data_IF_471786282058
#
_entry.id   IF_471786282058
#
_cell.length_a   1.000
_cell.length_b   1.000
_cell.length_c   1.000
_cell.angle_alpha   90.00
_cell.angle_beta   90.00
_cell.angle_gamma   90.00
#
_symmetry.space_group_name_H-M   'P 1'
#
loop_
_entity.id
_entity.type
_entity.pdbx_description
1 polymer ?
#
# COMPACT_ATOMS: atom_id res chain seq x y z
N UNK A 1 -17.48 16.07 20.99
CA UNK A 1 -16.42 15.91 22.42
C UNK A 1 -17.34 15.96 23.43
N UNK A 2 -16.99 15.37 24.34
CA UNK A 2 -17.80 14.88 25.43
C UNK A 2 -16.60 15.02 26.95
N UNK A 3 -16.83 15.99 27.61
CA UNK A 3 -15.82 15.72 29.11
C UNK A 3 -16.75 15.69 30.00
N UNK A 4 -15.91 14.86 31.18
CA UNK A 4 -16.52 14.81 32.75
C UNK A 4 -16.09 14.26 33.50
N UNK A 5 -15.94 13.66 34.88
CA UNK A 5 -15.22 13.62 35.64
C UNK A 5 -14.60 12.29 35.27
N UNK A 6 -13.24 11.82 35.55
CA UNK A 6 -12.77 10.58 35.48
C UNK A 6 -12.96 9.57 36.51
N UNK A 7 -13.37 8.60 35.79
CA UNK A 7 -14.23 7.14 36.95
C UNK A 7 -13.42 6.76 38.19
N UNK A 8 -11.52 7.07 37.90
CA UNK A 8 -10.52 6.61 38.55
C UNK A 8 -9.88 7.17 39.52
N UNK A 9 -10.06 8.20 38.58
CA UNK A 9 -9.09 10.19 39.40
C UNK A 9 -10.53 10.98 39.50
N UNK A 10 -10.88 11.38 41.00
CA UNK A 10 -11.40 12.65 40.86
C UNK A 10 -11.22 13.81 40.38
N UNK A 11 -9.71 13.92 40.18
CA UNK A 11 -9.08 15.28 40.51
C UNK A 11 -8.70 15.69 39.01
N UNK A 12 -9.42 14.61 37.99
CA UNK A 12 -8.97 15.10 36.55
C UNK A 12 -10.44 14.62 35.84
N UNK A 13 -10.38 15.47 34.72
CA UNK A 13 -11.50 15.10 33.50
C UNK A 13 -10.97 14.41 32.72
N UNK A 14 -12.10 13.60 31.80
CA UNK A 14 -11.83 13.06 30.88
C UNK A 14 -12.68 13.24 29.61
N UNK A 15 -11.63 13.58 29.01
CA UNK A 15 -12.32 14.13 27.55
C UNK A 15 -12.22 12.96 26.56
N UNK A 16 -13.34 13.13 25.84
CA UNK A 16 -13.65 11.50 24.56
C UNK A 16 -14.01 12.44 23.74
N UNK A 17 -13.00 12.23 22.88
CA UNK A 17 -13.50 12.83 21.14
C UNK A 17 -13.55 11.51 20.24
N UNK A 18 -14.76 11.68 19.80
CA UNK A 18 -15.12 10.79 19.13
C UNK A 18 -14.99 11.23 17.45
N UNK A 19 -14.20 10.59 16.40
CA UNK A 19 -14.22 10.85 15.14
C UNK A 19 -14.85 9.65 14.43
N UNK A 20 -16.18 9.94 13.84
CA UNK A 20 -16.99 9.49 12.90
C UNK A 20 -16.47 9.84 11.83
N UNK A 21 -16.01 8.61 10.66
CA UNK A 21 -16.34 9.21 9.12
C UNK A 21 -17.55 8.61 8.64
N UNK A 22 -18.19 9.58 7.94
CA UNK A 22 -19.50 9.47 7.29
C UNK A 22 -19.07 7.85 6.17
N UNK A 23 -20.65 7.15 6.03
CA UNK A 23 -20.89 6.21 4.82
C UNK A 23 -19.75 7.24 3.84
N UNK A 24 -18.52 6.55 2.74
CA UNK A 24 -18.31 6.72 1.61
C UNK A 24 -19.74 6.89 0.92
N UNK A 25 -19.63 7.85 -0.01
CA UNK A 25 -20.58 8.22 -1.26
C UNK A 25 -20.48 6.23 -2.37
N UNK A 26 -21.70 6.15 -2.54
CA UNK A 26 -22.02 4.86 -2.98
C UNK A 26 -21.27 4.06 -4.24
N UNK A 27 -20.33 5.45 -4.28
CA UNK A 27 -19.24 4.89 -5.76
C UNK A 27 -18.03 5.35 -4.84
N UNK A 28 -17.04 4.92 -5.04
CA UNK A 28 -15.63 5.32 -4.77
C UNK A 28 -15.06 5.84 -5.45
N UNK A 29 -14.14 6.84 -5.78
CA UNK A 29 -13.19 7.24 -7.08
C UNK A 29 -12.61 6.39 -7.03
N UNK A 30 -11.99 5.85 -8.45
CA UNK A 30 -11.01 5.01 -9.32
C UNK A 30 -9.42 5.74 -7.75
N UNK A 31 -9.20 4.15 -8.14
CA UNK A 31 -7.89 4.16 -7.08
C UNK A 31 -6.49 4.01 -8.29
N UNK A 32 -5.64 4.71 -7.88
CA UNK A 32 -4.47 4.48 -8.46
C UNK A 32 -3.34 4.10 -7.42
N UNK A 33 -3.11 2.95 -7.24
CA UNK A 33 -2.18 2.65 -6.29
C UNK A 33 -0.64 2.05 -6.42
N UNK A 34 0.27 2.70 -5.92
CA UNK A 34 1.81 2.35 -6.07
C UNK A 34 2.49 1.53 -5.28
N UNK A 35 2.70 0.96 -5.21
CA UNK A 35 3.54 -0.69 -3.86
C UNK A 35 4.62 -0.37 -4.41
N UNK A 36 5.45 0.12 -3.28
CA UNK A 36 6.69 0.24 -3.25
C UNK A 36 7.54 -0.77 -2.42
N UNK A 37 8.20 -1.72 -2.94
CA UNK A 37 8.43 -2.84 -2.06
C UNK A 37 9.79 -2.99 -1.91
N UNK A 38 10.27 -3.64 -1.14
CA UNK A 38 11.71 -3.88 -0.33
C UNK A 38 12.04 -5.28 -0.43
N UNK A 39 12.84 -5.63 -1.82
CA UNK A 39 13.41 -6.69 -1.90
C UNK A 39 14.59 -6.96 -1.75
N UNK A 40 15.34 -6.41 -1.39
CA UNK A 40 17.43 -6.56 -0.42
C UNK A 40 16.95 -7.58 0.51
N UNK A 41 18.10 -8.50 0.57
CA UNK A 41 18.92 -9.52 1.03
C UNK A 41 18.21 -9.77 2.62
N UNK A 42 17.72 -8.74 3.33
CA UNK A 42 17.17 -8.98 4.50
C UNK A 42 15.48 -9.29 4.58
N UNK A 43 15.22 -9.49 3.12
CA UNK A 43 13.52 -9.73 3.17
C UNK A 43 14.07 -10.90 2.39
N UNK A 44 14.79 -11.76 2.68
CA UNK A 44 15.09 -13.28 2.12
C UNK A 44 14.78 -14.42 2.97
N UNK A 45 14.67 -13.48 4.84
CA UNK A 45 13.90 -14.65 5.49
C UNK A 45 12.42 -15.39 4.92
N UNK A 46 12.28 -16.58 5.40
CA UNK A 46 12.05 -17.52 5.22
C UNK A 46 10.03 -17.08 5.40
N UNK A 47 10.16 -15.90 6.19
CA UNK A 47 8.83 -15.23 6.85
C UNK A 47 8.09 -13.77 6.43
N UNK A 48 9.24 -13.25 6.01
CA UNK A 48 9.01 -11.88 5.47
C UNK A 48 9.04 -11.77 3.82
N UNK A 49 9.38 -12.04 3.13
CA UNK A 49 9.05 -11.90 1.97
C UNK A 49 7.71 -12.78 1.36
N UNK A 50 7.42 -14.19 1.84
CA UNK A 50 6.14 -14.51 1.89
C UNK A 50 5.23 -14.12 2.28
N UNK A 51 5.01 -13.59 3.61
CA UNK A 51 3.94 -12.51 4.15
C UNK A 51 3.69 -11.39 3.26
N UNK A 52 4.73 -10.81 3.02
CA UNK A 52 4.70 -9.74 2.47
C UNK A 52 4.08 -9.92 0.72
N UNK A 53 4.26 -10.52 0.12
CA UNK A 53 3.76 -11.49 -1.15
C UNK A 53 1.96 -12.14 -1.15
N UNK A 54 1.77 -12.29 -0.14
CA UNK A 54 0.36 -12.65 0.59
C UNK A 54 -0.44 -11.35 0.86
N UNK A 55 0.28 -10.64 1.48
CA UNK A 55 -0.51 -9.35 1.97
C UNK A 55 -0.82 -8.63 0.83
N UNK A 56 0.08 -8.07 0.10
CA UNK A 56 -0.53 -7.37 -1.51
C UNK A 56 -1.14 -8.44 -2.26
N UNK A 57 -1.20 -9.70 -2.45
CA UNK A 57 -1.99 -10.67 -2.87
C UNK A 57 -3.57 -10.21 -2.79
N UNK A 58 -3.79 -10.27 -1.48
CA UNK A 58 -4.65 -9.74 -1.03
C UNK A 58 -5.75 -8.51 -0.81
N UNK A 59 -5.04 -7.32 -1.13
CA UNK A 59 -4.99 -5.79 -1.34
C UNK A 59 -5.49 -5.92 -2.90
N UNK A 60 -4.78 -6.35 -3.79
CA UNK A 60 -4.84 -6.81 -5.49
C UNK A 60 -6.50 -7.62 -5.43
N UNK A 61 -6.89 -8.23 -4.78
CA UNK A 61 -8.21 -8.91 -4.64
C UNK A 61 -9.25 -8.06 -4.49
N UNK A 62 -8.93 -6.82 -3.83
CA UNK A 62 -10.66 -6.35 -3.60
C UNK A 62 -10.06 -4.70 -4.62
N UNK A 63 -9.56 -4.81 -5.62
CA UNK A 63 -9.44 -4.05 -6.52
C UNK A 63 -10.58 -4.07 -7.67
N UNK A 64 -10.86 -2.99 -8.20
CA UNK A 64 -12.30 -2.68 -8.79
C UNK A 64 -10.91 -2.66 -10.59
N UNK A 65 -11.91 -2.95 -11.79
CA UNK A 65 -11.84 -2.79 -12.71
C UNK A 65 -11.28 -1.13 -13.42
N UNK A 66 -11.28 -0.31 -12.91
CA UNK A 66 -11.02 1.03 -12.66
C UNK A 66 -10.04 1.67 -11.92
N UNK A 67 -9.65 0.57 -10.77
CA UNK A 67 -8.25 1.11 -10.06
C UNK A 67 -7.13 0.30 -11.19
N UNK A 68 -5.82 0.99 -10.70
CA UNK A 68 -5.05 1.05 -11.27
C UNK A 68 -3.74 0.73 -10.45
N UNK A 69 -2.98 -0.51 -10.61
CA UNK A 69 -1.82 -0.96 -9.82
C UNK A 69 -0.44 -0.98 -10.56
N UNK A 70 0.84 -0.45 -9.58
CA UNK A 70 1.86 -0.76 -10.46
C UNK A 70 3.05 -0.92 -9.25
N UNK A 71 3.88 -1.97 -9.45
CA UNK A 71 4.84 -2.31 -8.19
C UNK A 71 6.13 -1.79 -8.60
N UNK A 72 6.74 -1.20 -7.89
CA UNK A 72 8.00 -1.20 -7.47
C UNK A 72 8.90 -1.77 -6.63
N UNK A 73 10.04 -1.90 -7.13
CA UNK A 73 11.13 -2.59 -5.90
C UNK A 73 12.27 -1.79 -5.71
N UNK A 74 12.80 -1.96 -4.90
CA UNK A 74 13.87 -1.34 -4.60
C UNK A 74 15.00 -2.57 -3.90
N UNK A 75 16.04 -2.56 -4.14
CA UNK A 75 17.26 -3.61 -3.35
C UNK A 75 18.17 -2.94 -3.98
N UNK A 76 19.39 -1.87 -3.81
CA UNK A 76 19.89 -1.26 -4.23
C UNK A 76 20.28 -0.88 -5.82
N UNK A 77 18.91 -0.97 -6.72
CA UNK A 77 18.84 -0.59 -7.71
C UNK A 77 17.28 -0.62 -7.90
N UNK A 78 16.10 0.64 -8.27
CA UNK A 78 15.18 0.61 -8.30
C UNK A 78 14.43 0.05 -9.70
N UNK A 79 13.38 -0.88 -9.17
CA UNK A 79 12.86 -1.49 -10.76
C UNK A 79 11.17 -1.81 -10.94
N UNK A 80 10.75 -0.67 -11.89
CA UNK A 80 9.69 -0.92 -11.89
C UNK A 80 9.00 -1.99 -13.06
N UNK A 81 8.87 -3.15 -11.65
CA UNK A 81 8.03 -4.62 -12.25
C UNK A 81 6.34 -4.42 -12.87
N UNK A 82 6.02 -3.76 -12.97
CA UNK A 82 4.81 -3.40 -12.89
C UNK A 82 4.31 -2.05 -13.25
N UNK A 83 3.41 -1.53 -14.23
CA UNK A 83 3.12 -0.35 -14.34
C UNK A 83 1.84 0.02 -14.81
N UNK A 84 0.56 0.51 -13.68
CA UNK A 84 -0.56 0.96 -14.22
C UNK A 84 -1.29 -0.03 -15.13
N UNK A 85 -1.36 -1.42 -14.15
CA UNK A 85 -2.26 -2.36 -14.34
C UNK A 85 -3.27 -2.60 -14.12
N UNK A 86 -4.80 -3.03 -14.65
CA UNK A 86 -5.90 -2.74 -14.56
C UNK A 86 -6.15 -3.64 -13.47
N UNK A 87 -7.06 -3.35 -12.41
CA UNK A 87 -7.10 -3.65 -10.98
C UNK A 87 -7.97 -5.17 -11.06
N UNK A 88 -8.44 -5.52 -12.16
CA UNK A 88 -9.44 -6.02 -12.24
C UNK A 88 -8.29 -7.34 -13.07
N UNK A 89 -7.11 -7.73 -13.41
CA UNK A 89 -6.05 -8.20 -14.30
C UNK A 89 -5.17 -9.19 -13.29
N UNK A 90 -6.43 -9.91 -12.08
CA UNK A 90 -5.68 -10.09 -11.08
C UNK A 90 -4.38 -11.43 -10.72
N UNK A 91 -4.41 -11.85 -12.40
CA UNK A 91 -3.51 -12.92 -12.86
C UNK A 91 -2.06 -12.44 -13.12
N UNK A 92 -2.21 -11.23 -14.09
CA UNK A 92 -0.99 -10.33 -14.41
C UNK A 92 -0.30 -10.08 -13.01
N UNK A 93 -0.82 -9.51 -12.22
CA UNK A 93 -0.32 -8.69 -11.04
C UNK A 93 -0.08 -9.81 -9.81
N UNK A 94 -0.87 -10.60 -9.93
CA UNK A 94 -0.27 -12.01 -8.86
C UNK A 94 0.99 -12.45 -9.39
N UNK A 95 1.01 -12.74 -10.82
CA UNK A 95 2.65 -13.37 -11.63
C UNK A 95 3.48 -12.59 -11.02
N UNK A 96 3.51 -11.07 -11.16
CA UNK A 96 4.55 -10.71 -10.70
C UNK A 96 5.07 -10.26 -9.62
N UNK A 97 3.88 -10.43 -8.67
CA UNK A 97 4.57 -10.70 -7.02
C UNK A 97 4.87 -11.85 -6.89
N UNK A 98 4.19 -12.69 -6.95
CA UNK A 98 4.39 -14.12 -6.88
C UNK A 98 6.80 -14.36 -7.35
N UNK A 99 6.46 -13.62 -8.58
CA UNK A 99 8.44 -13.78 -9.21
C UNK A 99 8.65 -12.85 -8.31
N UNK A 100 8.67 -12.45 -7.15
CA UNK A 100 9.67 -11.29 -6.35
C UNK A 100 10.54 -11.76 -5.53
N UNK A 101 12.03 -11.97 -5.85
CA UNK A 101 12.59 -12.41 -5.06
C UNK A 101 13.94 -11.71 -4.60
N UNK A 102 14.19 -11.86 -3.30
CA UNK A 102 14.82 -11.30 -2.23
C UNK A 102 16.50 -11.17 -2.89
N UNK A 103 17.20 -9.85 -3.19
CA UNK A 103 18.70 -9.50 -3.42
C UNK A 103 19.15 -8.13 -3.32
N UNK A 104 20.64 -8.14 -2.93
CA UNK A 104 21.39 -6.78 -3.12
C UNK A 104 21.13 -5.80 -1.93
N UNK A 105 20.97 -5.16 -2.21
CA UNK A 105 21.51 -4.02 -0.46
C UNK A 105 20.35 -2.92 -0.76
N UNK A 106 20.05 -2.41 0.31
CA UNK A 106 19.09 -1.20 1.13
C UNK A 106 19.12 0.15 0.17
N UNK A 107 18.19 0.90 -0.92
CA UNK A 107 18.31 2.34 -1.29
C UNK A 107 16.82 2.93 -1.40
N UNK A 108 16.67 2.58 0.11
CA UNK A 108 14.77 2.85 0.01
C UNK A 108 14.64 5.03 -0.87
N UNK A 109 15.49 5.81 -0.55
CA UNK A 109 15.13 6.69 -1.14
C UNK A 109 14.89 7.09 -3.12
N UNK A 110 16.21 6.36 -3.93
CA UNK A 110 16.01 5.91 -5.26
C UNK A 110 14.53 5.59 -5.43
N UNK A 111 13.92 4.54 -4.78
CA UNK A 111 12.78 3.44 -4.64
C UNK A 111 11.25 4.58 -4.75
N UNK A 112 11.75 5.67 -3.89
CA UNK A 112 10.77 5.99 -3.32
C UNK A 112 10.44 7.35 -3.99
N UNK A 113 11.52 7.82 -4.99
CA UNK A 113 10.88 8.76 -6.13
C UNK A 113 10.65 8.27 -7.13
N UNK A 114 11.25 6.71 -7.47
CA UNK A 114 10.47 6.17 -8.61
C UNK A 114 9.24 5.98 -8.35
N UNK A 115 8.68 5.59 -7.19
CA UNK A 115 7.11 5.20 -7.10
C UNK A 115 6.27 6.65 -7.09
N UNK A 116 6.78 7.74 -6.70
CA UNK A 116 6.49 9.46 -6.85
C UNK A 116 6.14 8.84 -8.68
N UNK A 117 7.30 8.98 -8.91
CA UNK A 117 7.13 9.05 -11.05
C UNK A 117 6.06 8.38 -11.34
N UNK A 118 6.28 7.33 -10.62
CA UNK A 118 4.92 5.98 -11.44
C UNK A 118 3.59 6.49 -10.90
N UNK A 119 3.52 6.86 -9.76
CA UNK A 119 2.11 7.34 -8.95
C UNK A 119 1.76 8.82 -10.47
N UNK A 120 2.49 9.80 -10.64
CA UNK A 120 2.15 10.78 -11.79
C UNK A 120 1.93 10.15 -12.98
N UNK A 121 2.40 9.43 -13.71
CA UNK A 121 2.79 8.48 -14.93
C UNK A 121 1.39 7.64 -15.19
N UNK A 122 0.84 7.32 -13.82
CA UNK A 122 -0.21 6.41 -14.16
C UNK A 122 -1.49 6.54 -13.13
N UNK A 123 -1.54 8.00 -13.32
CA UNK A 123 -2.50 9.39 -13.05
C UNK A 123 -3.62 8.49 -13.52
N UNK A 124 -4.97 8.59 -12.57
CA UNK A 124 -6.37 8.55 -12.90
C UNK A 124 -7.56 10.02 -12.66
N UNK A 125 -8.06 10.38 -14.08
CA UNK A 125 -8.93 11.47 -12.92
C UNK A 125 -9.60 11.60 -12.00
N UNK A 126 -9.04 12.26 -11.18
CA UNK A 126 -10.73 11.90 -9.90
C UNK A 126 -9.72 10.89 -8.28
N UNK A 127 -8.97 10.03 -9.20
CA UNK A 127 -8.01 9.11 -8.03
C UNK A 127 -7.47 10.19 -6.96
#
# INVERSE_FOLDING_TARGET
>A
ARAGACPWNAESELVVLGLTVGQAATEAPPTNLVLLVDVSGSMGDAEKLPLLKESMARIVKGLRAEDRVSIVTYSGVEEVVLKGASGDDTEAILSVINGLEAAGSTNGEAGLSMAYRVAEETHIEGA
#
